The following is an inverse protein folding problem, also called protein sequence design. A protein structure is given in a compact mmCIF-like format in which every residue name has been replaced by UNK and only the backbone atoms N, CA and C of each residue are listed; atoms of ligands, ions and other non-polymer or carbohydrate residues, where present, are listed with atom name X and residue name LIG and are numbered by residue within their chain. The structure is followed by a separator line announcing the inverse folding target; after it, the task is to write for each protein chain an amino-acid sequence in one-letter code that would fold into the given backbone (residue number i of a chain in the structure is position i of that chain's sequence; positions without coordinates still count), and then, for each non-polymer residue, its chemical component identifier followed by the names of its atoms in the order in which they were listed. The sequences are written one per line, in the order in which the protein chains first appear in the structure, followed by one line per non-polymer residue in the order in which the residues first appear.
data_IF_498343598701
#
_entry.id   IF_498343598701
#
_cell.length_a   1.000
_cell.length_b   1.000
_cell.length_c   1.000
_cell.angle_alpha   90.00
_cell.angle_beta   90.00
_cell.angle_gamma   90.00
#
_symmetry.space_group_name_H-M   'P 1'
#
loop_
_entity.id
_entity.type
_entity.pdbx_description
1 polymer ?
#
# COMPACT_ATOMS: atom_id res chain seq x y z
N UNK A 1 -3.58 -8.19 -13.90
CA UNK A 1 -2.54 -8.62 -13.68
C UNK A 1 -2.12 -9.23 -15.47
N UNK A 2 -1.52 -8.55 -16.29
CA UNK A 2 -1.21 -8.70 -17.67
C UNK A 2 -0.27 -10.23 -17.91
N UNK A 3 0.67 -10.62 -16.94
CA UNK A 3 1.29 -12.08 -16.70
C UNK A 3 0.78 -12.85 -16.70
N UNK A 4 -0.77 -12.91 -15.85
CA UNK A 4 -1.44 -14.59 -15.86
C UNK A 4 -1.10 -15.25 -14.37
N UNK A 5 0.21 -14.56 -13.71
CA UNK A 5 0.25 -15.16 -12.38
C UNK A 5 -0.47 -14.61 -11.47
N UNK A 6 -0.31 -15.48 -9.88
CA UNK A 6 -0.80 -15.05 -8.76
C UNK A 6 0.29 -14.82 -8.04
N UNK A 7 0.59 -13.95 -7.12
CA UNK A 7 1.82 -13.64 -6.56
C UNK A 7 1.69 -13.07 -5.02
N UNK A 8 2.12 -14.12 -4.29
CA UNK A 8 1.86 -13.93 -2.85
C UNK A 8 2.77 -13.11 -1.79
N UNK A 9 2.77 -12.30 -0.96
CA UNK A 9 3.55 -11.36 -0.35
C UNK A 9 4.16 -11.42 0.35
N UNK A 10 4.62 -13.00 0.80
CA UNK A 10 5.81 -13.18 1.27
C UNK A 10 6.83 -14.55 0.90
N UNK A 11 6.09 -15.46 0.57
CA UNK A 11 6.69 -16.32 -0.21
C UNK A 11 7.49 -16.56 -1.69
N UNK A 12 8.61 -17.12 -2.23
CA UNK A 12 8.87 -17.06 -3.33
C UNK A 12 8.25 -18.21 -4.44
N UNK A 13 6.65 -17.82 -4.28
CA UNK A 13 6.17 -18.97 -5.33
C UNK A 13 5.29 -18.16 -5.65
N UNK A 14 4.89 -18.42 -7.01
CA UNK A 14 3.74 -17.71 -8.13
C UNK A 14 2.90 -18.99 -8.12
N UNK A 15 1.42 -18.65 -8.81
CA UNK A 15 0.47 -19.83 -9.13
C UNK A 15 -0.23 -18.96 -10.37
N UNK A 16 -0.49 -20.13 -11.46
CA UNK A 16 -1.20 -19.66 -12.64
C UNK A 16 -1.82 -20.54 -12.93
N UNK A 17 -3.43 -20.17 -13.05
CA UNK A 17 -4.30 -21.13 -13.37
C UNK A 17 -4.68 -21.54 -14.85
N UNK A 18 -4.05 -22.12 -15.49
CA UNK A 18 -4.42 -22.67 -17.12
C UNK A 18 -4.92 -23.75 -17.09
N UNK A 19 -5.38 -24.05 -17.98
CA UNK A 19 -6.18 -25.60 -18.91
C UNK A 19 -6.87 -26.28 -17.67
N UNK A 20 -7.88 -25.68 -16.87
CA UNK A 20 -8.35 -26.09 -15.64
C UNK A 20 -6.89 -26.31 -14.26
N UNK A 21 -6.03 -26.54 -14.52
CA UNK A 21 -4.96 -27.08 -13.70
C UNK A 21 -3.96 -25.73 -12.23
N UNK A 22 -3.99 -25.62 -11.91
CA UNK A 22 -2.87 -24.62 -10.89
C UNK A 22 -1.50 -25.63 -11.77
N UNK A 23 -0.87 -24.04 -11.96
CA UNK A 23 0.28 -24.54 -12.36
C UNK A 23 1.43 -23.41 -10.94
N UNK A 24 2.47 -24.34 -10.59
CA UNK A 24 3.26 -23.57 -9.81
C UNK A 24 4.75 -23.36 -10.05
N UNK A 25 5.11 -22.23 -9.75
CA UNK A 25 6.23 -21.58 -10.24
C UNK A 25 7.15 -20.98 -9.23
N UNK A 26 8.47 -21.09 -8.93
CA UNK A 26 9.49 -20.50 -7.98
C UNK A 26 10.02 -19.13 -8.64
N UNK A 27 10.08 -18.09 -7.47
CA UNK A 27 10.62 -17.13 -7.84
C UNK A 27 12.29 -17.02 -7.32
N UNK A 28 13.47 -15.78 -7.28
CA UNK A 28 14.58 -16.17 -6.75
C UNK A 28 14.41 -15.49 -5.50
N UNK A 29 13.68 -14.94 -5.58
CA UNK A 29 13.13 -14.26 -3.81
C UNK A 29 11.78 -14.07 -3.48
N UNK A 30 11.52 -14.21 -2.03
CA UNK A 30 10.11 -13.46 -2.10
C UNK A 30 9.88 -11.84 -1.99
N UNK A 31 9.22 -11.14 -1.47
CA UNK A 31 8.96 -9.72 -1.83
C UNK A 31 8.93 -8.93 -1.04
N UNK A 32 9.37 -9.85 0.08
CA UNK A 32 9.06 -9.33 1.86
C UNK A 32 7.70 -8.28 2.24
N UNK A 33 6.76 -8.13 1.19
CA UNK A 33 5.30 -7.64 1.86
C UNK A 33 4.80 -8.17 3.06
N UNK A 34 3.73 -8.00 3.37
CA UNK A 34 3.03 -8.71 4.53
C UNK A 34 1.62 -8.86 4.65
N UNK A 35 0.79 -7.42 4.50
CA UNK A 35 -0.64 -7.19 4.09
C UNK A 35 -0.52 -6.34 3.19
N UNK A 36 -0.95 -7.29 2.01
CA UNK A 36 -1.36 -6.35 1.21
C UNK A 36 -1.05 -6.35 -0.34
N UNK A 37 -1.34 -6.56 -1.25
CA UNK A 37 -0.66 -7.00 -2.46
C UNK A 37 -2.07 -6.09 -3.25
N UNK A 38 -1.52 -5.44 -4.95
CA UNK A 38 -1.97 -4.92 -5.38
C UNK A 38 -1.61 -4.67 -6.77
N UNK A 39 -2.34 -4.00 -7.42
CA UNK A 39 -1.37 -3.72 -9.00
C UNK A 39 -2.30 -2.83 -9.47
N UNK A 40 -1.55 -2.08 -10.42
CA UNK A 40 -2.29 -0.58 -11.74
C UNK A 40 -3.10 -1.55 -12.77
N UNK A 41 -3.05 -0.42 -13.74
CA UNK A 41 -3.95 -1.12 -14.88
C UNK A 41 -2.73 -1.59 -16.32
N UNK A 42 -1.52 -1.58 -15.55
CA UNK A 42 -0.48 -2.52 -16.58
C UNK A 42 -0.22 -3.74 -15.55
N UNK A 43 -0.70 -3.89 -14.14
CA UNK A 43 -0.40 -5.14 -13.93
C UNK A 43 0.92 -5.04 -13.25
N UNK A 44 1.83 -3.65 -13.14
CA UNK A 44 2.55 -3.73 -11.76
C UNK A 44 2.34 -3.52 -10.14
N UNK A 45 2.92 -4.77 -9.64
CA UNK A 45 2.47 -5.06 -8.19
C UNK A 45 2.96 -4.23 -7.43
N UNK A 46 2.18 -3.76 -6.24
CA UNK A 46 2.45 -2.92 -5.29
C UNK A 46 2.33 -3.83 -4.00
N UNK A 47 3.34 -3.71 -2.99
CA UNK A 47 3.32 -4.42 -1.83
C UNK A 47 3.61 -3.51 -0.37
N UNK A 48 3.57 -4.13 0.32
CA UNK A 48 3.35 -3.02 1.58
C UNK A 48 3.78 -4.34 2.65
N UNK A 49 4.50 -3.87 3.79
CA UNK A 49 5.02 -4.17 5.29
C UNK A 49 4.71 -3.59 6.22
N UNK A 50 3.73 -4.45 6.95
CA UNK A 50 3.07 -3.68 8.31
C UNK A 50 3.90 -3.59 8.65
N UNK A 51 4.44 -4.91 9.79
CA UNK A 51 5.75 -5.10 10.98
C UNK A 51 7.17 -4.31 10.18
N UNK A 52 6.94 -4.29 8.95
CA UNK A 52 8.39 -3.42 8.58
C UNK A 52 7.88 -1.68 8.33
N UNK A 53 6.98 -1.14 9.17
CA UNK A 53 6.63 0.16 8.97
C UNK A 53 6.61 0.51 7.66
N UNK A 54 6.74 -0.46 6.71
CA UNK A 54 6.77 0.21 5.12
C UNK A 54 5.65 0.48 4.29
N UNK A 55 4.76 1.54 4.10
CA UNK A 55 3.51 1.64 2.74
C UNK A 55 3.81 1.36 1.63
N UNK A 56 5.42 0.95 0.94
CA UNK A 56 5.87 0.68 -0.49
C UNK A 56 7.20 -0.03 -0.25
N UNK A 57 6.34 -1.36 -1.38
CA UNK A 57 7.60 -2.21 -1.50
C UNK A 57 7.59 -2.89 -3.17
N UNK A 58 8.06 -3.18 -3.41
CA UNK A 58 8.56 -3.91 -4.40
C UNK A 58 8.02 -3.04 -6.07
N UNK A 59 7.65 -1.80 -6.10
CA UNK A 59 7.40 -1.46 -7.13
C UNK A 59 7.85 -0.79 -7.97
N UNK A 60 9.05 -1.00 -8.19
CA UNK A 60 10.51 -0.74 -9.37
C UNK A 60 10.13 -1.92 -10.33
N UNK A 61 10.19 -2.89 -10.15
CA UNK A 61 10.18 -4.23 -10.71
C UNK A 61 9.41 -5.08 -10.84
N UNK A 62 9.19 -6.09 -11.79
CA UNK A 62 8.03 -8.02 -11.20
C UNK A 62 8.79 -8.13 -10.68
N UNK A 63 8.52 -8.69 -9.23
CA UNK A 63 9.17 -9.58 -8.64
C UNK A 63 9.59 -11.20 -8.84
N UNK A 64 9.19 -11.29 -10.38
CA UNK A 64 10.08 -12.67 -11.16
C UNK A 64 10.92 -12.22 -11.64
N UNK A 65 11.93 -10.83 -11.69
CA UNK A 65 13.43 -10.72 -11.97
C UNK A 65 13.84 -9.88 -10.56
N UNK A 66 13.72 -10.56 -9.64
CA UNK A 66 14.10 -10.35 -8.05
C UNK A 66 13.50 -9.11 -7.07
N UNK A 67 14.47 -8.36 -6.60
CA UNK A 67 13.68 -7.23 -5.89
C UNK A 67 14.58 -5.84 -5.96
N UNK A 68 13.72 -4.98 -6.05
CA UNK A 68 14.48 -3.19 -6.07
C UNK A 68 13.70 -2.65 -5.70
N UNK A 69 14.15 -1.91 -4.73
CA UNK A 69 13.58 -0.74 -3.35
C UNK A 69 14.78 0.69 -3.63
N UNK A 70 14.36 1.04 -3.98
CA UNK A 70 14.94 2.74 -4.02
C UNK A 70 15.10 3.47 -2.51
N UNK A 71 15.84 3.82 -1.83
CA UNK A 71 15.84 4.41 -0.55
C UNK A 71 15.10 5.66 -0.92
N UNK A 72 15.18 6.30 -1.94
CA UNK A 72 13.87 7.66 -1.84
C UNK A 72 13.02 7.20 -3.07
N UNK A 73 12.13 5.99 -2.98
CA UNK A 73 11.08 6.03 -3.64
C UNK A 73 9.72 6.24 -2.73
N UNK A 74 10.02 6.21 -1.36
CA UNK A 74 9.53 7.55 0.15
C UNK A 74 10.20 8.43 0.76
N UNK A 75 9.55 9.43 0.66
CA UNK A 75 10.51 10.44 1.56
C UNK A 75 10.09 10.17 3.08
N UNK A 76 10.21 10.82 3.66
CA UNK A 76 10.33 10.96 5.39
C UNK A 76 8.81 11.66 5.37
N UNK A 77 8.56 12.83 4.55
CA UNK A 77 7.17 13.32 4.37
C UNK A 77 6.13 12.41 4.29
N UNK A 78 6.35 11.52 3.51
CA UNK A 78 5.70 10.24 2.81
C UNK A 78 5.27 9.47 3.99
N UNK A 79 6.64 9.16 4.87
CA UNK A 79 6.59 8.54 5.69
C UNK A 79 5.87 8.80 7.49
N UNK A 80 5.31 9.56 7.53
CA UNK A 80 4.78 10.58 8.55
C UNK A 80 2.98 10.61 7.93
N UNK A 81 2.37 10.05 9.64
CA UNK A 81 0.85 10.36 9.33
C UNK A 81 0.46 10.91 10.08
N UNK A 82 -0.60 11.80 9.70
CA UNK A 82 -1.81 12.92 9.89
C UNK A 82 -3.04 12.28 10.70
N UNK A 83 -3.36 11.57 11.86
CA UNK A 83 -4.43 10.80 12.76
C UNK A 83 -5.13 12.32 13.16
N UNK A 84 -6.15 12.23 13.33
CA UNK A 84 -7.03 13.16 14.20
C UNK A 84 -7.72 12.96 15.70
N UNK A 85 -6.89 11.92 15.70
CA UNK A 85 -7.26 11.39 17.35
C UNK A 85 -5.68 10.48 18.48
N UNK A 86 -5.68 11.09 19.44
CA UNK A 86 -4.81 10.35 19.91
C UNK A 86 -4.98 8.84 20.25
N UNK A 87 -3.99 7.85 19.97
CA UNK A 87 -3.98 6.78 20.08
C UNK A 87 -2.69 6.21 20.97
N UNK A 88 -2.75 6.19 22.15
CA UNK A 88 -1.89 5.93 22.87
C UNK A 88 -1.45 3.91 22.78
N UNK A 89 -2.46 3.48 22.86
CA UNK A 89 -1.88 2.18 22.58
C UNK A 89 -1.52 1.72 21.07
N UNK A 90 -0.01 1.46 21.01
CA UNK A 90 0.38 1.18 19.71
C UNK A 90 1.46 0.25 19.55
N UNK A 91 1.25 -0.64 18.76
CA UNK A 91 3.10 -1.55 18.94
C UNK A 91 3.69 -0.77 18.67
N UNK A 92 5.08 -0.88 19.04
CA UNK A 92 6.29 -0.02 19.17
C UNK A 92 6.17 0.61 19.98
N UNK A 93 5.13 0.80 20.64
CA UNK A 93 5.24 1.81 21.93
C UNK A 93 5.54 3.22 21.51
N UNK A 94 5.61 4.64 22.63
CA UNK A 94 6.02 5.52 22.70
C UNK A 94 6.25 6.18 21.92
N UNK A 95 7.84 5.78 21.13
CA UNK A 95 8.44 6.00 20.38
C UNK A 95 7.79 6.63 18.89
N UNK A 96 6.05 5.85 18.95
CA UNK A 96 5.81 5.86 17.77
C UNK A 96 4.67 6.73 17.69
N UNK A 97 4.70 7.72 18.55
CA UNK A 97 3.65 8.75 18.95
C UNK A 97 4.44 9.91 19.15
N UNK A 98 3.94 11.14 18.46
CA UNK A 98 4.06 12.49 18.88
C UNK A 98 3.89 13.24 20.39
N UNK A 99 4.40 14.24 20.49
CA UNK A 99 3.99 14.61 22.14
C UNK A 99 2.39 14.89 21.87
N UNK A 100 1.49 14.64 21.07
CA UNK A 100 0.03 14.65 21.49
C UNK A 100 -0.63 13.41 21.68
N UNK A 101 0.44 12.53 21.63
CA UNK A 101 -0.49 11.01 21.41
C UNK A 101 -0.77 10.59 19.65
N UNK A 102 -0.49 11.61 18.91
CA UNK A 102 -0.80 11.21 17.82
C UNK A 102 -0.09 9.78 17.02
N UNK A 103 -0.27 9.37 16.05
CA UNK A 103 0.66 8.24 15.42
C UNK A 103 1.77 9.40 14.70
N UNK A 104 2.99 9.23 14.67
CA UNK A 104 4.04 9.68 14.44
C UNK A 104 4.30 9.43 12.56
N UNK A 105 4.25 7.91 12.20
CA UNK A 105 4.57 7.10 11.08
C UNK A 105 3.64 6.14 10.70
N UNK A 106 3.69 5.66 9.60
CA UNK A 106 2.74 4.17 9.45
C UNK A 106 3.47 3.27 10.28
N UNK A 107 2.49 2.22 10.82
CA UNK A 107 2.86 0.88 12.00
C UNK A 107 1.84 -0.34 11.54
N UNK A 108 0.68 -0.07 10.94
CA UNK A 108 0.58 -1.21 10.97
C UNK A 108 -0.49 -0.62 8.94
N UNK A 109 0.42 -0.53 8.16
CA UNK A 109 0.20 -0.58 7.22
C UNK A 109 -0.29 -1.73 6.21
N UNK A 110 -1.81 -1.36 5.80
CA UNK A 110 -2.86 -2.61 5.08
C UNK A 110 -3.67 -2.12 4.14
N UNK A 111 -3.53 -3.04 3.13
CA UNK A 111 -4.64 -3.34 2.25
C UNK A 111 -4.66 -2.61 1.20
N UNK A 112 -3.89 -1.92 0.52
CA UNK A 112 -3.70 -0.73 -0.41
C UNK A 112 -4.46 -1.15 -1.52
N UNK A 113 -4.50 -0.31 -2.75
CA UNK A 113 -5.14 -0.45 -4.11
C UNK A 113 -4.22 0.69 -4.91
N UNK A 114 -4.88 0.46 -6.00
CA UNK A 114 -4.61 1.61 -6.76
C UNK A 114 -6.15 1.67 -7.33
N UNK A 115 -6.60 3.27 -7.15
CA UNK A 115 -7.89 3.81 -7.68
C UNK A 115 -8.33 3.37 -9.24
N UNK A 116 -9.11 2.51 -9.79
CA UNK A 116 -8.97 2.12 -11.39
C UNK A 116 -10.44 2.48 -11.33
N UNK A 117 -11.13 3.29 -10.98
CA UNK A 117 -12.45 2.88 -11.34
C UNK A 117 -12.96 4.29 -12.08
N UNK A 118 -14.23 4.49 -12.33
CA UNK A 118 -14.64 5.37 -12.92
C UNK A 118 -16.11 6.72 -12.42
N UNK A 119 -16.12 6.40 -11.13
CA UNK A 119 -16.85 6.88 -9.96
C UNK A 119 -16.58 7.93 -9.30
N UNK A 120 -15.87 7.93 -9.04
CA UNK A 120 -14.84 9.18 -7.99
C UNK A 120 -14.14 9.84 -9.29
N UNK A 121 -13.70 11.08 -8.53
CA UNK A 121 -13.04 12.29 -9.49
C UNK A 121 -11.87 11.73 -10.55
N UNK A 122 -11.85 12.44 -11.44
CA UNK A 122 -10.41 11.67 -12.41
C UNK A 122 -9.17 11.92 -12.02
N UNK A 123 -8.78 12.61 -11.55
CA UNK A 123 -7.56 12.76 -9.92
C UNK A 123 -7.32 11.88 -9.50
N UNK A 124 -8.36 11.04 -9.34
CA UNK A 124 -8.12 10.07 -8.15
C UNK A 124 -7.69 8.57 -9.08
N UNK A 125 -7.84 8.62 -10.42
CA UNK A 125 -7.83 7.64 -11.12
C UNK A 125 -5.87 7.17 -11.01
N UNK A 126 -5.59 5.86 -11.04
CA UNK A 126 -4.17 5.74 -10.76
C UNK A 126 -3.96 6.40 -9.40
N UNK A 127 -4.11 6.75 -8.45
CA UNK A 127 -3.72 7.23 -7.07
C UNK A 127 -3.73 5.84 -6.18
N UNK A 128 -2.72 5.40 -5.27
CA UNK A 128 -2.42 4.52 -4.16
C UNK A 128 -3.12 5.34 -3.09
N UNK A 129 -3.93 4.39 -2.84
CA UNK A 129 -5.05 4.42 -1.50
C UNK A 129 -4.16 3.17 -0.31
N UNK A 130 -3.66 3.90 1.09
CA UNK A 130 -3.35 3.08 1.76
C UNK A 130 -4.06 2.87 3.06
N UNK A 131 -4.39 2.09 3.76
CA UNK A 131 -4.47 1.99 4.76
C UNK A 131 -3.74 1.90 6.12
N UNK A 132 -3.78 2.67 7.29
CA UNK A 132 -3.66 2.67 8.29
C UNK A 132 -4.51 2.42 9.72
N UNK A 133 -4.71 1.07 10.21
CA UNK A 133 -5.69 1.15 11.14
C UNK A 133 -4.84 1.15 12.60
N UNK A 134 -3.92 1.87 12.64
CA UNK A 134 -3.76 2.23 14.39
C UNK A 134 -4.07 3.55 14.14
N UNK A 135 -3.39 4.35 13.40
CA UNK A 135 -3.60 5.74 12.84
C UNK A 135 -5.48 6.25 12.64
N UNK A 136 -5.73 5.22 12.29
CA UNK A 136 -7.43 5.20 11.97
C UNK A 136 -7.70 6.00 10.50
N UNK A 137 -6.76 6.04 9.31
CA UNK A 137 -6.84 6.80 8.60
C UNK A 137 -6.46 6.19 7.01
N UNK A 138 -6.88 6.77 6.32
CA UNK A 138 -6.60 6.18 4.60
C UNK A 138 -5.79 7.67 3.82
N UNK A 139 -4.75 7.11 3.25
CA UNK A 139 -4.04 7.74 2.15
C UNK A 139 -3.86 7.81 1.01
N UNK A 140 -4.34 8.69 0.50
CA UNK A 140 -4.45 8.99 -1.09
C UNK A 140 -3.29 9.79 -1.72
N UNK A 141 -1.92 8.90 -2.16
CA UNK A 141 -0.71 9.10 -2.57
C UNK A 141 -0.80 9.34 -4.39
N UNK A 142 -0.20 10.16 -5.04
CA UNK A 142 0.50 10.33 -6.27
C UNK A 142 1.13 9.35 -6.56
N UNK A 143 1.22 8.28 -7.24
CA UNK A 143 2.44 7.51 -8.12
C UNK A 143 2.70 8.59 -9.17
N UNK A 144 4.63 8.82 -9.01
CA UNK A 144 4.74 9.25 -10.20
C UNK A 144 6.06 8.96 -10.71
N UNK A 145 6.17 8.60 -11.92
CA UNK A 145 7.60 7.80 -12.48
C UNK A 145 8.32 9.04 -13.31
N UNK A 146 9.31 9.08 -12.75
CA UNK A 146 10.30 10.27 -13.01
C UNK A 146 11.78 8.76 -13.97
N UNK A 147 11.69 9.06 -15.16
CA UNK A 147 12.90 8.53 -15.62
C UNK A 147 12.65 6.99 -15.53
N UNK A 148 11.51 6.26 -15.35
CA UNK A 148 11.58 4.76 -15.28
C UNK A 148 11.66 4.48 -13.70
N UNK A 149 11.57 5.40 -12.75
CA UNK A 149 11.86 5.04 -11.31
C UNK A 149 10.39 5.20 -10.53
N UNK A 150 9.58 4.63 -10.29
CA UNK A 150 8.50 5.06 -9.46
C UNK A 150 8.67 5.65 -7.90
N UNK A 151 7.89 6.71 -7.75
CA UNK A 151 8.43 7.58 -6.10
C UNK A 151 6.41 7.69 -5.77
N UNK A 152 6.60 8.09 -4.74
CA UNK A 152 5.20 8.74 -4.00
C UNK A 152 4.90 9.94 -3.80
N UNK A 153 3.91 10.29 -3.89
CA UNK A 153 3.70 11.86 -2.58
C UNK A 153 2.63 11.68 -2.26
N UNK A 154 2.25 12.05 -1.09
CA UNK A 154 1.13 12.51 -0.54
C UNK A 154 0.28 13.61 -0.67
N UNK A 155 -1.12 13.00 -1.55
CA UNK A 155 -1.71 14.08 -2.25
C UNK A 155 -2.23 15.62 -1.40
N UNK A 156 -2.53 15.23 0.16
CA UNK A 156 -2.55 16.06 1.01
C UNK A 156 -1.32 16.93 1.91
N UNK A 157 -0.98 18.20 2.02
CA UNK A 157 -0.26 18.49 3.05
C UNK A 157 -0.74 18.62 4.46
N UNK A 158 -0.36 17.65 5.19
CA UNK A 158 -0.54 17.27 6.84
C UNK A 158 -1.57 16.84 7.07
N UNK A 159 -2.30 16.08 6.21
CA UNK A 159 -3.90 15.66 6.18
C UNK A 159 -3.61 14.06 5.24
N UNK A 160 -4.86 13.12 5.71
CA UNK A 160 -5.13 12.22 4.77
C UNK A 160 -6.29 12.21 4.04
N UNK A 161 -6.58 11.00 2.95
CA UNK A 161 -7.90 11.15 2.36
C UNK A 161 -9.01 10.57 3.45
N UNK A 162 -9.24 10.05 4.22
CA UNK A 162 -9.92 9.42 5.25
C UNK A 162 -9.33 9.62 6.48
N UNK A 163 -9.79 9.96 7.43
CA UNK A 163 -9.55 9.94 9.19
C UNK A 163 -10.11 9.75 10.06
N UNK A 164 -10.59 9.30 10.87
CA UNK A 164 -11.78 9.42 11.79
C UNK A 164 -11.50 8.87 13.61
N UNK A 165 -12.27 9.70 14.51
CA UNK A 165 -12.38 9.82 15.81
C UNK A 165 -12.78 8.23 16.18
N UNK A 166 -13.37 7.61 15.79
CA UNK A 166 -14.02 6.77 15.71
C UNK A 166 -13.08 5.50 15.65
N UNK A 167 -13.16 4.64 17.37
CA UNK A 167 -12.55 3.58 17.64
C UNK A 167 -12.53 2.21 16.63
N UNK A 168 -13.47 2.38 15.97
CA UNK A 168 -13.94 1.13 14.86
C UNK A 168 -13.23 1.59 13.61
N UNK A 169 -13.34 2.31 13.46
CA UNK A 169 -12.92 2.65 12.29
C UNK A 169 -11.31 2.50 12.06
N UNK A 170 -10.84 1.13 11.72
CA UNK A 170 -9.84 0.33 12.09
C UNK A 170 -9.68 -0.33 10.18
N UNK A 171 -9.49 0.56 9.03
CA UNK A 171 -9.24 0.32 7.96
C UNK A 171 -8.23 -1.10 7.33
N UNK A 172 -8.42 -1.93 6.74
CA UNK A 172 -7.72 -2.92 7.05
C UNK A 172 -7.48 -3.53 5.18
N UNK A 173 -8.44 -2.76 4.49
CA UNK A 173 -8.45 -2.65 3.22
C UNK A 173 -8.82 -1.59 1.97
N UNK A 174 -8.34 -1.83 1.16
CA UNK A 174 -9.22 -1.07 0.28
C UNK A 174 -9.39 -2.30 -1.37
N UNK A 175 -10.09 -1.91 -2.11
CA UNK A 175 -10.14 -2.29 -3.34
C UNK A 175 -11.43 -1.32 -4.35
N UNK A 176 -11.06 -0.81 -5.57
CA UNK A 176 -12.26 -0.77 -6.61
C UNK A 176 -12.90 -1.87 -6.89
N UNK A 177 -14.46 -1.19 -6.88
CA UNK A 177 -15.35 -2.70 -7.34
C UNK A 177 -15.40 -2.19 -8.77
N UNK A 178 -16.07 -3.03 -9.10
CA UNK A 178 -16.67 -3.65 -10.29
C UNK A 178 -17.43 -2.46 -11.22
N UNK A 179 -18.57 -1.80 -10.32
CA UNK A 179 -19.18 -0.80 -10.32
C UNK A 179 -18.23 1.17 -10.62
N UNK A 180 -17.09 0.56 -10.71
CA UNK A 180 -16.08 1.77 -10.36
C UNK A 180 -16.07 2.43 -8.91
N UNK A 181 -16.81 2.17 -8.10
CA UNK A 181 -16.35 2.49 -6.49
C UNK A 181 -15.33 2.15 -6.08
N UNK A 182 -15.08 2.66 -4.68
CA UNK A 182 -13.57 3.06 -4.05
C UNK A 182 -14.84 1.86 -2.43
N UNK A 183 -13.96 0.65 -2.20
CA UNK A 183 -14.17 0.08 -0.66
C UNK A 183 -13.21 -0.14 0.02
#
# INVERSE_FOLDING_TARGET
NLDNWMYLTYDPVRFRYTNGTMKIDTMASGTSGQWGVTHDNYGRLYFTSAGGENPVRGVQINPAYGRLDFPDQINASFQEVWPIIATPDVQGGEKRLRTDLTLNHFTACAGQSIYRGDKLPQDLVGDYLICEPVGRLIRRAKVINVKGKTLFENAYNKEEFIASTDMNFRPVNSATGPDGNLY
#
